data_IF_126540544513
#
_entry.id   IF_126540544513
#
_cell.length_a   1.000
_cell.length_b   1.000
_cell.length_c   1.000
_cell.angle_alpha   90.00
_cell.angle_beta   90.00
_cell.angle_gamma   90.00
#
_symmetry.space_group_name_H-M   'P 1'
#
loop_
_entity.id
_entity.type
_entity.pdbx_description
1 polymer ?
#
# COMPACT_ATOMS: atom_id res chain seq x y z
N UNK A 1 34.40 -39.90 16.90
CA UNK A 1 34.18 -39.75 18.70
C UNK A 1 32.64 -39.69 18.89
N UNK A 2 32.19 -41.11 19.55
CA UNK A 2 31.16 -41.84 20.11
C UNK A 2 31.01 -41.29 21.32
N UNK A 3 29.99 -41.08 22.24
CA UNK A 3 29.56 -41.52 23.23
C UNK A 3 28.28 -41.22 23.66
N UNK A 4 27.18 -42.28 23.85
CA UNK A 4 26.49 -43.26 24.19
C UNK A 4 26.21 -42.75 25.55
N UNK A 5 25.19 -43.46 26.06
CA UNK A 5 24.60 -43.85 27.16
C UNK A 5 24.51 -42.96 28.61
N UNK A 6 23.44 -43.29 29.38
CA UNK A 6 22.52 -44.48 29.85
C UNK A 6 20.99 -43.79 30.59
N UNK A 7 20.23 -44.24 30.63
CA UNK A 7 19.22 -44.25 32.12
C UNK A 7 19.30 -45.14 32.83
N UNK A 8 18.98 -45.10 33.87
CA UNK A 8 18.62 -46.46 34.68
C UNK A 8 17.18 -45.85 34.93
N UNK A 9 16.19 -47.04 34.91
CA UNK A 9 14.93 -47.61 35.88
C UNK A 9 15.27 -47.69 37.42
N UNK A 10 14.32 -47.90 38.54
CA UNK A 10 13.92 -48.54 40.18
C UNK A 10 12.86 -48.37 40.30
N UNK A 11 11.88 -48.53 40.58
CA UNK A 11 10.75 -49.82 41.06
C UNK A 11 10.41 -49.99 42.33
N UNK A 12 8.98 -49.99 42.65
CA UNK A 12 8.30 -50.34 43.75
C UNK A 12 8.42 -49.58 45.30
N UNK A 13 7.17 -49.71 45.89
CA UNK A 13 6.10 -50.67 46.46
C UNK A 13 5.23 -49.83 46.89
N UNK A 14 3.83 -50.58 47.49
CA UNK A 14 3.10 -50.36 48.43
C UNK A 14 2.35 -49.55 48.57
N UNK A 15 1.00 -50.09 48.72
CA UNK A 15 -0.40 -49.42 49.48
C UNK A 15 -0.23 -50.05 50.72
N UNK A 16 -1.01 -49.59 52.12
CA UNK A 16 -2.55 -50.43 52.02
C UNK A 16 -3.08 -49.00 52.64
N UNK A 17 -5.12 -50.03 52.90
CA UNK A 17 -5.86 -49.51 53.60
C UNK A 17 -6.49 -48.15 53.57
N UNK A 18 -7.39 -47.80 53.92
CA UNK A 18 -8.97 -48.32 54.09
C UNK A 18 -9.54 -47.02 55.28
N UNK A 19 -10.31 -46.20 54.54
CA UNK A 19 -11.21 -45.46 55.62
C UNK A 19 -12.30 -45.23 54.77
N UNK A 20 -13.56 -45.72 54.72
CA UNK A 20 -14.46 -45.38 54.61
C UNK A 20 -15.18 -43.57 55.46
N UNK A 21 -15.46 -43.17 53.84
CA UNK A 21 -16.01 -41.84 54.58
C UNK A 21 -17.37 -41.77 53.94
N UNK A 22 -18.73 -41.69 54.36
CA UNK A 22 -19.79 -41.45 53.44
C UNK A 22 -19.89 -39.71 53.06
N UNK A 23 -19.57 -39.28 52.65
CA UNK A 23 -19.93 -37.96 51.65
C UNK A 23 -21.08 -38.20 51.43
N UNK A 24 -21.90 -37.37 51.52
CA UNK A 24 -23.67 -36.55 51.21
C UNK A 24 -23.00 -36.01 49.86
N UNK A 25 -23.68 -36.98 49.10
CA UNK A 25 -23.71 -36.08 47.38
C UNK A 25 -24.77 -34.77 47.26
N UNK A 26 -23.89 -33.65 47.14
CA UNK A 26 -24.76 -32.44 46.56
C UNK A 26 -24.63 -32.61 45.38
N UNK A 27 -24.99 -32.81 44.21
CA UNK A 27 -25.29 -32.88 42.63
C UNK A 27 -25.61 -31.21 42.42
N UNK A 28 -24.48 -30.13 42.40
CA UNK A 28 -24.45 -29.24 41.83
C UNK A 28 -25.11 -29.35 40.26
N UNK A 29 -26.36 -29.26 40.01
CA UNK A 29 -26.19 -28.74 38.25
C UNK A 29 -25.59 -28.01 37.99
N UNK A 30 -24.62 -28.35 37.03
CA UNK A 30 -24.03 -27.09 36.26
C UNK A 30 -25.14 -26.65 34.96
N UNK A 31 -25.84 -25.98 35.07
CA UNK A 31 -26.83 -24.82 34.25
C UNK A 31 -25.56 -24.55 32.97
N UNK A 32 -25.07 -25.74 31.98
CA UNK A 32 -24.70 -24.77 31.14
C UNK A 32 -25.16 -23.96 30.84
N UNK A 33 -24.65 -22.46 30.51
CA UNK A 33 -24.96 -21.46 30.19
C UNK A 33 -25.17 -21.35 28.18
N UNK A 34 -26.45 -20.99 27.71
CA UNK A 34 -26.37 -21.51 26.51
C UNK A 34 -25.03 -20.61 25.36
N UNK A 35 -24.24 -20.99 24.57
CA UNK A 35 -23.35 -20.70 23.58
C UNK A 35 -24.08 -19.54 23.49
N UNK A 36 -23.08 -18.40 23.97
CA UNK A 36 -23.63 -17.02 23.32
C UNK A 36 -23.74 -16.73 22.03
N UNK A 37 -24.58 -16.52 21.24
CA UNK A 37 -24.65 -16.07 19.88
C UNK A 37 -23.77 -14.78 19.79
N UNK A 38 -22.61 -15.59 18.53
CA UNK A 38 -21.80 -14.44 18.21
C UNK A 38 -22.84 -13.44 16.81
N UNK A 39 -22.87 -12.01 17.52
CA UNK A 39 -23.34 -11.49 16.86
C UNK A 39 -22.72 -11.45 15.46
N UNK A 40 -23.85 -11.35 14.53
CA UNK A 40 -22.86 -11.51 12.88
C UNK A 40 -22.51 -9.95 13.00
N UNK A 41 -21.23 -9.56 12.66
CA UNK A 41 -20.19 -8.72 13.35
C UNK A 41 -20.91 -7.38 12.73
N UNK A 42 -21.85 -6.78 13.53
CA UNK A 42 -22.26 -5.50 13.24
C UNK A 42 -21.23 -4.49 13.52
N UNK A 43 -20.55 -3.65 11.77
CA UNK A 43 -19.71 -2.40 12.31
C UNK A 43 -20.24 -1.28 12.63
N UNK A 44 -19.41 -0.76 13.79
CA UNK A 44 -19.12 0.53 14.51
C UNK A 44 -19.50 1.50 13.40
N UNK A 45 -20.78 2.70 13.10
CA UNK A 45 -20.20 3.53 12.86
C UNK A 45 -18.67 4.51 13.01
N UNK A 46 -18.18 4.68 12.33
CA UNK A 46 -17.11 5.67 12.34
C UNK A 46 -16.01 4.80 12.38
N UNK A 47 -16.33 3.17 13.00
CA UNK A 47 -14.94 2.44 12.23
C UNK A 47 -14.36 2.29 11.23
N UNK A 48 -12.77 2.24 11.29
CA UNK A 48 -12.26 2.02 9.75
C UNK A 48 -12.09 1.00 9.07
N UNK A 49 -12.04 0.48 7.65
CA UNK A 49 -11.31 -0.45 7.35
C UNK A 49 -10.30 -0.55 6.22
N UNK A 50 -9.20 -1.45 6.61
CA UNK A 50 -8.28 -1.06 5.32
C UNK A 50 -8.33 -1.01 3.91
N UNK A 51 -7.52 -0.43 3.44
CA UNK A 51 -8.00 -0.82 1.53
C UNK A 51 -6.74 -1.32 0.87
N UNK A 52 -5.91 -1.83 1.87
CA UNK A 52 -4.22 -1.99 1.74
C UNK A 52 -3.96 -3.60 2.29
N UNK A 53 -3.53 -4.25 1.18
CA UNK A 53 -2.95 -5.35 1.78
C UNK A 53 -1.84 -5.94 0.37
N UNK A 54 -1.34 -6.76 1.08
CA UNK A 54 -0.05 -7.11 -0.06
C UNK A 54 -0.49 -7.80 -1.13
N UNK A 55 -1.52 -8.30 -1.67
CA UNK A 55 -2.39 -8.88 -2.91
C UNK A 55 -3.15 -7.86 -3.44
N UNK A 56 -3.90 -7.11 -2.85
CA UNK A 56 -4.99 -6.08 -3.31
C UNK A 56 -4.67 -4.83 -2.73
N UNK A 57 -4.83 -3.40 -3.26
CA UNK A 57 -5.39 -2.00 -2.70
C UNK A 57 -6.61 -1.73 -3.96
N UNK A 58 -6.82 -0.60 -3.50
CA UNK A 58 -7.59 0.43 -4.08
C UNK A 58 -7.29 1.68 -4.98
N UNK A 59 -7.53 2.37 -6.23
CA UNK A 59 -7.97 3.31 -6.78
C UNK A 59 -8.69 4.31 -6.22
N UNK A 60 -8.95 5.51 -5.83
CA UNK A 60 -10.31 6.22 -5.49
C UNK A 60 -10.50 7.16 -6.97
N UNK A 61 -11.09 6.92 -7.81
CA UNK A 61 -11.22 7.66 -9.19
C UNK A 61 -12.19 8.60 -8.89
N UNK A 62 -12.02 10.17 -9.04
CA UNK A 62 -13.02 11.14 -8.91
C UNK A 62 -13.92 11.53 -9.81
N UNK A 63 -14.94 11.37 -9.01
CA UNK A 63 -16.18 10.98 -10.66
C UNK A 63 -16.35 12.77 -10.91
N UNK A 64 -16.08 13.74 -10.39
CA UNK A 64 -16.32 15.20 -10.65
C UNK A 64 -15.08 16.06 -9.74
N UNK A 65 -16.00 17.02 -9.04
CA UNK A 65 -15.28 18.17 -8.16
C UNK A 65 -15.01 17.36 -6.90
N UNK A 66 -13.96 16.75 -6.08
CA UNK A 66 -13.41 16.07 -5.35
C UNK A 66 -12.83 17.42 -4.69
N UNK A 67 -13.07 17.15 -2.93
CA UNK A 67 -12.91 18.01 -1.62
C UNK A 67 -11.81 17.13 -0.71
N UNK A 68 -10.99 17.33 -0.68
CA UNK A 68 -10.05 16.75 0.34
C UNK A 68 -10.01 17.25 1.88
N UNK A 69 -10.16 16.80 2.89
CA UNK A 69 -10.83 16.67 4.03
C UNK A 69 -9.80 16.27 5.10
N UNK A 70 -9.14 17.42 6.09
CA UNK A 70 -8.15 16.61 7.47
C UNK A 70 -9.19 15.81 8.05
N UNK A 71 -10.06 15.86 8.29
CA UNK A 71 -10.84 14.66 9.33
C UNK A 71 -12.31 14.76 8.39
N UNK A 72 -12.80 13.44 8.76
CA UNK A 72 -13.76 13.39 8.11
C UNK A 72 -15.14 14.08 8.58
N UNK A 73 -15.89 15.01 7.71
CA UNK A 73 -17.01 15.65 8.25
C UNK A 73 -16.37 17.22 8.74
N UNK A 74 -14.78 17.52 8.52
CA UNK A 74 -14.13 18.65 9.02
C UNK A 74 -13.99 19.60 7.68
N UNK A 75 -13.17 20.37 8.14
CA UNK A 75 -12.49 21.52 6.94
C UNK A 75 -11.86 21.06 5.63
N UNK A 76 -12.57 21.13 4.27
CA UNK A 76 -11.54 21.07 3.07
C UNK A 76 -10.08 21.52 3.15
N UNK A 77 -8.79 21.30 2.60
CA UNK A 77 -7.73 21.67 2.65
C UNK A 77 -7.39 21.78 1.13
N UNK A 78 -8.10 20.79 0.52
CA UNK A 78 -7.58 20.82 -1.10
C UNK A 78 -8.82 20.50 -2.19
N UNK A 79 -8.84 20.71 -3.17
CA UNK A 79 -9.92 20.16 -4.07
C UNK A 79 -9.08 19.79 -5.68
N UNK A 80 -9.89 19.30 -6.27
CA UNK A 80 -9.39 17.85 -7.05
C UNK A 80 -10.33 18.01 -8.60
N UNK A 81 -10.47 18.24 -9.47
CA UNK A 81 -11.68 18.30 -11.04
C UNK A 81 -11.57 16.59 -10.62
N UNK A 82 -12.66 16.26 -11.81
CA UNK A 82 -12.76 14.68 -12.53
C UNK A 82 -11.29 14.39 -13.37
N UNK A 83 -10.64 15.50 -13.92
CA UNK A 83 -9.24 15.61 -14.56
C UNK A 83 -8.38 16.46 -13.55
N UNK A 84 -7.21 16.23 -13.90
CA UNK A 84 -6.21 16.73 -13.22
C UNK A 84 -5.73 17.66 -14.30
N UNK A 85 -4.85 18.54 -14.14
CA UNK A 85 -4.17 19.65 -15.00
C UNK A 85 -3.16 19.40 -16.50
N UNK A 86 -3.16 18.09 -16.32
CA UNK A 86 -3.11 17.41 -17.69
C UNK A 86 -3.85 16.71 -18.57
N UNK A 87 -4.97 16.89 -17.81
CA UNK A 87 -6.23 16.47 -18.78
C UNK A 87 -6.59 14.61 -18.25
N UNK A 88 -6.28 13.96 -17.72
CA UNK A 88 -6.26 12.69 -17.38
C UNK A 88 -7.09 12.94 -16.04
N UNK A 89 -7.62 11.82 -15.90
CA UNK A 89 -8.68 11.37 -14.40
C UNK A 89 -7.92 11.48 -13.27
N UNK A 90 -8.79 12.50 -12.41
CA UNK A 90 -8.04 12.26 -11.60
C UNK A 90 -8.23 10.61 -10.13
N UNK A 91 -7.01 10.42 -10.15
CA UNK A 91 -7.17 8.91 -9.37
C UNK A 91 -6.26 9.46 -7.59
N UNK A 92 -6.67 8.68 -6.80
CA UNK A 92 -5.77 8.73 -5.73
C UNK A 92 -5.43 6.91 -4.76
N UNK A 93 -4.66 6.93 -4.40
CA UNK A 93 -4.50 5.97 -3.62
C UNK A 93 -5.20 5.53 -2.08
N UNK A 94 -6.58 4.46 -2.57
CA UNK A 94 -7.01 4.11 -0.87
C UNK A 94 -6.68 3.83 0.09
N UNK A 95 -6.46 4.55 1.40
CA UNK A 95 -5.49 3.86 2.49
C UNK A 95 -6.63 3.29 3.09
N UNK A 96 -7.71 3.93 3.70
CA UNK A 96 -8.57 2.79 4.27
C UNK A 96 -10.49 3.60 4.01
N UNK A 97 -11.04 2.99 4.38
CA UNK A 97 -12.58 3.23 4.64
C UNK A 97 -12.83 3.45 6.08
N UNK A 98 -13.44 4.51 5.77
CA UNK A 98 -14.66 4.56 7.39
C UNK A 98 -15.80 4.76 7.28
N UNK A 99 -16.58 4.15 8.38
CA UNK A 99 -17.99 3.16 7.59
C UNK A 99 -18.74 3.98 8.28
N UNK A 100 -20.05 4.42 7.97
CA UNK A 100 -20.95 4.95 8.08
C UNK A 100 -22.15 3.86 8.40
N UNK A 101 -23.45 4.93 8.61
CA UNK A 101 -24.64 3.97 8.60
C UNK A 101 -24.95 2.65 7.92
N UNK A 102 -25.42 1.42 8.12
CA UNK A 102 -25.46 0.12 7.50
C UNK A 102 -24.12 -0.31 6.88
N UNK A 103 -22.90 -0.12 7.11
CA UNK A 103 -21.54 -0.72 7.70
C UNK A 103 -21.26 -0.02 5.78
N UNK A 104 -21.63 0.44 4.99
CA UNK A 104 -21.30 1.26 4.30
C UNK A 104 -20.18 2.50 4.48
N UNK A 105 -19.40 2.40 3.66
CA UNK A 105 -18.29 3.38 3.43
C UNK A 105 -18.94 4.79 3.27
N UNK A 106 -18.93 5.99 4.49
CA UNK A 106 -18.70 7.06 4.43
C UNK A 106 -17.90 8.06 3.83
N UNK A 107 -16.79 7.59 3.78
CA UNK A 107 -15.39 8.46 3.70
C UNK A 107 -14.58 7.69 3.46
N UNK A 108 -13.60 8.23 2.54
CA UNK A 108 -11.83 7.31 1.91
C UNK A 108 -11.12 7.98 2.62
N UNK A 109 -9.96 7.45 3.30
CA UNK A 109 -8.43 7.88 3.64
C UNK A 109 -7.91 8.08 2.65
N UNK A 110 -7.18 8.76 1.84
CA UNK A 110 -6.56 8.49 0.38
C UNK A 110 -5.16 9.52 0.65
N UNK A 111 -4.17 8.91 0.09
CA UNK A 111 -2.79 9.78 -0.21
C UNK A 111 -3.23 10.41 -1.75
N UNK A 112 -2.89 11.91 -1.23
CA UNK A 112 -3.28 13.17 -2.06
C UNK A 112 -2.45 13.52 -2.17
N UNK A 113 -2.03 14.04 -3.75
CA UNK A 113 -0.87 14.51 -4.68
C UNK A 113 -0.64 16.13 -4.45
N UNK A 114 -0.13 16.12 -3.14
CA UNK A 114 0.19 17.38 -2.51
C UNK A 114 1.45 17.48 -1.57
N UNK A 115 2.06 18.92 -1.20
CA UNK A 115 3.56 18.73 -0.40
C UNK A 115 2.63 18.90 0.64
N UNK A 116 3.33 18.55 1.66
CA UNK A 116 4.58 17.63 1.73
C UNK A 116 4.22 16.42 1.34
N UNK A 117 5.27 15.49 0.52
CA UNK A 117 5.26 13.82 0.56
C UNK A 117 4.48 13.02 1.30
N UNK A 118 3.85 12.25 1.34
CA UNK A 118 2.88 11.47 1.99
C UNK A 118 1.46 12.10 2.40
N UNK A 119 0.90 13.55 2.28
CA UNK A 119 0.25 13.44 2.73
C UNK A 119 -0.90 13.14 2.26
N UNK A 120 -2.10 12.67 3.02
CA UNK A 120 -3.30 11.81 3.33
C UNK A 120 -4.55 12.78 3.66
N UNK A 121 -5.99 12.88 3.30
CA UNK A 121 -6.75 13.59 3.42
C UNK A 121 -8.14 12.40 3.18
N UNK A 122 -9.10 12.81 3.74
CA UNK A 122 -10.35 12.39 3.43
C UNK A 122 -11.13 12.42 2.61
N UNK A 123 -12.09 11.60 1.42
CA UNK A 123 -12.66 12.26 0.02
C UNK A 123 -14.39 11.62 0.93
N UNK A 124 -15.18 12.28 0.26
CA UNK A 124 -16.54 11.93 0.92
C UNK A 124 -16.82 10.00 -0.31
N UNK A 125 -17.37 9.14 0.55
CA UNK A 125 -16.96 8.43 -0.99
C UNK A 125 -18.20 8.33 -1.43
N UNK A 126 -19.74 9.00 -1.53
CA UNK A 126 -20.17 9.62 -2.85
C UNK A 126 -19.63 10.38 -4.02
N UNK A 127 -18.41 10.47 -4.06
CA UNK A 127 -18.26 11.31 -4.49
C UNK A 127 -16.71 10.84 -5.84
N UNK A 128 -16.69 9.91 -5.49
CA UNK A 128 -15.46 9.08 -5.90
C UNK A 128 -15.97 7.98 -6.24
N UNK A 129 -15.46 6.56 -7.36
CA UNK A 129 -15.21 5.13 -7.22
C UNK A 129 -14.34 4.44 -6.65
N UNK A 130 -14.22 3.18 -6.26
CA UNK A 130 -13.62 2.48 -5.91
C UNK A 130 -13.36 1.96 -6.50
N UNK A 131 -11.84 1.52 -7.48
CA UNK A 131 -11.41 0.16 -8.29
C UNK A 131 -10.30 -0.33 -7.27
N UNK A 132 -10.13 -1.84 -7.22
CA UNK A 132 -9.41 -2.37 -7.12
C UNK A 132 -8.43 -2.56 -8.22
N UNK A 133 -6.91 -2.58 -7.24
CA UNK A 133 -6.05 -2.61 -7.72
C UNK A 133 -4.85 -3.51 -7.13
N UNK A 134 -4.68 -4.67 -8.31
CA UNK A 134 -3.34 -5.89 -7.98
C UNK A 134 -2.04 -5.92 -8.21
N UNK A 135 -1.67 -4.46 -8.38
CA UNK A 135 -0.52 -4.36 -9.05
C UNK A 135 0.36 -3.76 -7.51
N UNK A 136 1.46 -3.53 -7.25
CA UNK A 136 2.31 -2.38 -6.47
C UNK A 136 4.06 -2.81 -7.03
N UNK A 137 4.58 -1.67 -7.06
CA UNK A 137 5.89 -1.06 -7.56
C UNK A 137 6.60 -1.15 -6.08
N UNK A 138 8.09 -1.96 -6.00
CA UNK A 138 8.47 -1.35 -4.97
C UNK A 138 9.90 -0.70 -5.51
N UNK A 139 10.49 0.01 -5.18
CA UNK A 139 11.57 1.10 -5.53
C UNK A 139 12.76 0.75 -4.40
N UNK A 140 13.48 0.07 -4.65
CA UNK A 140 15.44 0.10 -3.60
C UNK A 140 15.99 1.10 -4.49
N UNK A 141 16.29 2.31 -3.57
CA UNK A 141 17.73 2.99 -3.86
C UNK A 141 18.76 2.60 -3.80
N UNK A 142 18.88 1.83 -2.59
CA UNK A 142 20.64 0.96 -2.44
C UNK A 142 20.55 0.24 -3.63
N UNK A 143 20.02 -0.46 -3.96
CA UNK A 143 20.24 -1.60 -5.13
C UNK A 143 19.92 -1.08 -6.42
N UNK A 144 18.93 -0.29 -6.51
CA UNK A 144 18.84 0.53 -7.85
C UNK A 144 18.18 -0.50 -8.82
N UNK A 145 16.94 -1.25 -7.88
CA UNK A 145 15.90 -1.86 -8.21
C UNK A 145 14.83 -1.45 -8.64
N UNK A 146 14.15 -1.89 -9.54
CA UNK A 146 12.81 -1.42 -9.61
C UNK A 146 11.92 -2.95 -9.53
N UNK A 147 11.12 -3.63 -8.52
CA UNK A 147 10.13 -4.21 -8.43
C UNK A 147 8.76 -3.88 -8.91
N UNK A 148 7.88 -4.75 -9.51
CA UNK A 148 6.68 -4.90 -9.76
C UNK A 148 6.04 -6.28 -9.51
N UNK A 149 5.08 -5.92 -8.98
CA UNK A 149 4.60 -7.20 -7.95
C UNK A 149 2.92 -7.39 -8.65
N UNK A 150 1.92 -8.16 -9.17
CA UNK A 150 0.89 -8.74 -9.00
C UNK A 150 0.37 -9.77 -8.20
N UNK A 151 -0.81 -9.09 -7.78
CA UNK A 151 -1.35 -10.34 -6.55
C UNK A 151 -0.62 -10.78 -5.41
N UNK A 152 0.41 -9.60 -5.24
CA UNK A 152 1.45 -9.99 -4.26
C UNK A 152 2.75 -10.96 -4.66
N UNK A 153 2.91 -11.68 -5.93
CA UNK A 153 3.84 -12.30 -6.23
C UNK A 153 4.71 -11.12 -6.96
N UNK A 154 6.01 -11.13 -7.12
CA UNK A 154 6.79 -10.45 -8.14
C UNK A 154 6.58 -11.00 -9.63
N UNK A 155 6.48 -10.02 -9.98
CA UNK A 155 5.94 -10.25 -11.68
C UNK A 155 7.34 -10.10 -12.61
N UNK A 156 8.15 -9.12 -12.22
CA UNK A 156 9.46 -9.04 -12.65
C UNK A 156 10.10 -8.17 -11.96
N UNK A 157 11.28 -7.87 -12.17
CA UNK A 157 12.56 -7.05 -11.63
C UNK A 157 13.27 -6.19 -13.24
N UNK A 158 13.75 -5.09 -12.83
CA UNK A 158 14.21 -4.29 -13.49
C UNK A 158 15.57 -3.52 -12.71
N UNK A 159 16.64 -3.14 -13.16
CA UNK A 159 17.68 -2.38 -13.13
C UNK A 159 16.85 -0.55 -13.16
N UNK A 160 17.53 0.27 -12.04
CA UNK A 160 17.03 1.80 -12.89
C UNK A 160 17.67 2.44 -12.31
N UNK A 161 18.33 3.77 -12.97
CA UNK A 161 18.70 5.17 -12.93
C UNK A 161 18.08 5.90 -11.75
N UNK A 162 18.35 6.10 -10.80
CA UNK A 162 17.84 7.01 -9.53
C UNK A 162 17.96 8.58 -9.53
N UNK A 163 17.52 9.27 -8.70
CA UNK A 163 18.25 10.92 -8.46
C UNK A 163 19.67 10.74 -7.88
N UNK A 164 20.59 12.06 -8.47
CA UNK A 164 21.70 12.11 -8.18
C UNK A 164 21.37 13.25 -6.11
N UNK A 165 22.72 12.14 -6.09
CA UNK A 165 23.30 13.03 -4.53
C UNK A 165 22.32 14.50 -4.54
N UNK A 166 22.84 15.48 -5.25
CA UNK A 166 22.18 16.93 -5.21
C UNK A 166 20.68 16.80 -5.94
N UNK A 167 20.22 15.95 -6.08
CA UNK A 167 18.63 15.59 -6.52
C UNK A 167 17.91 13.99 -6.34
N UNK A 168 18.21 14.16 -5.26
CA UNK A 168 17.52 12.61 -5.03
C UNK A 168 16.11 12.27 -5.27
N UNK A 169 15.69 10.77 -5.47
CA UNK A 169 14.99 10.21 -5.11
C UNK A 169 13.95 10.46 -3.92
N UNK A 170 12.91 10.60 -3.72
CA UNK A 170 12.28 10.91 -2.51
C UNK A 170 11.94 9.88 -2.11
N UNK A 171 12.00 9.03 -0.86
CA UNK A 171 11.41 7.84 0.03
C UNK A 171 10.03 8.37 0.71
N UNK A 172 9.60 7.37 0.94
CA UNK A 172 8.19 7.14 0.78
C UNK A 172 6.88 6.07 0.31
N UNK A 173 5.96 6.40 0.65
CA UNK A 173 4.69 5.42 -0.28
C UNK A 173 3.78 6.88 -1.07
N UNK A 174 3.58 6.31 -1.67
CA UNK A 174 3.25 7.12 -3.07
C UNK A 174 2.52 6.15 -3.87
N UNK A 175 1.91 6.68 -4.90
CA UNK A 175 0.84 5.98 -5.91
C UNK A 175 1.25 6.46 -7.33
N UNK A 176 0.67 5.61 -8.28
CA UNK A 176 0.60 6.23 -10.08
C UNK A 176 -0.10 6.95 -9.94
N UNK A 177 -0.10 8.22 -10.52
CA UNK A 177 -1.44 9.07 -10.53
C UNK A 177 -1.47 9.76 -11.77
N UNK A 178 -0.57 9.30 -12.85
CA UNK A 178 -1.06 9.53 -14.09
C UNK A 178 0.13 9.01 -14.99
N UNK A 179 -0.53 8.49 -16.26
CA UNK A 179 0.38 7.80 -17.27
C UNK A 179 0.86 8.81 -18.58
N UNK A 180 1.18 8.79 -19.25
CA UNK A 180 1.50 9.54 -20.68
C UNK A 180 2.67 8.55 -21.46
N UNK A 181 2.25 8.41 -22.71
CA UNK A 181 2.96 7.60 -23.56
C UNK A 181 3.79 8.61 -24.09
N UNK A 182 4.95 8.73 -24.80
CA UNK A 182 6.25 9.63 -25.63
C UNK A 182 6.81 9.03 -26.61
N UNK A 183 7.82 9.87 -27.02
CA UNK A 183 8.77 9.07 -27.97
C UNK A 183 9.59 8.18 -27.40
N UNK A 184 10.05 7.18 -27.84
CA UNK A 184 10.70 5.91 -27.50
C UNK A 184 12.57 6.72 -27.81
N UNK A 185 12.32 7.29 -28.61
CA UNK A 185 14.11 7.79 -29.12
C UNK A 185 13.79 9.32 -27.86
N UNK A 186 13.22 9.72 -27.83
CA UNK A 186 12.94 11.06 -26.64
C UNK A 186 14.04 10.58 -25.15
N UNK A 187 14.37 11.63 -24.34
CA UNK A 187 14.64 11.71 -23.09
C UNK A 187 13.56 10.87 -21.98
N UNK A 188 12.34 10.90 -22.61
CA UNK A 188 11.64 10.40 -21.33
C UNK A 188 11.41 8.77 -21.74
N UNK A 189 12.15 8.43 -22.89
CA UNK A 189 11.62 7.15 -23.91
C UNK A 189 10.37 6.35 -23.67
N UNK A 190 9.73 5.48 -24.27
CA UNK A 190 8.88 4.89 -24.48
C UNK A 190 7.46 5.85 -23.63
N UNK A 191 7.15 5.83 -22.35
CA UNK A 191 6.42 6.19 -21.53
C UNK A 191 6.99 6.79 -20.58
N UNK A 192 6.68 8.13 -19.64
CA UNK A 192 6.28 8.46 -18.48
C UNK A 192 5.40 7.56 -17.56
N UNK A 193 5.27 7.69 -16.19
CA UNK A 193 4.26 7.12 -15.53
C UNK A 193 4.82 7.78 -14.09
N UNK A 194 3.43 8.91 -14.16
CA UNK A 194 3.57 9.99 -13.10
C UNK A 194 3.25 8.93 -11.91
N UNK A 195 4.21 9.32 -10.50
CA UNK A 195 3.72 9.35 -9.19
C UNK A 195 3.36 10.45 -8.41
N UNK A 196 2.70 10.28 -7.51
CA UNK A 196 2.19 11.05 -6.73
C UNK A 196 3.75 12.00 -5.87
N UNK A 197 4.55 11.44 -6.00
CA UNK A 197 5.90 12.38 -5.15
C UNK A 197 6.22 13.63 -5.88
N UNK A 198 6.83 14.13 -5.21
CA UNK A 198 7.41 15.57 -5.63
C UNK A 198 8.99 15.78 -5.19
N UNK A 199 9.88 16.35 -5.81
CA UNK A 199 11.23 16.62 -5.22
C UNK A 199 11.10 17.13 -4.34
N UNK A 200 11.86 17.32 -3.48
CA UNK A 200 12.30 18.11 -2.00
C UNK A 200 13.25 19.35 -1.92
N UNK A 201 14.14 19.03 -3.50
CA UNK A 201 14.08 20.18 -3.64
C UNK A 201 14.38 20.84 -4.87
N UNK A 202 14.03 20.77 -6.18
CA UNK A 202 13.31 21.21 -6.98
C UNK A 202 12.20 21.82 -7.25
N UNK A 203 12.21 22.69 -5.91
CA UNK A 203 10.82 23.11 -5.61
C UNK A 203 10.72 24.44 -6.70
N UNK A 204 11.24 24.97 -7.48
CA UNK A 204 11.19 25.98 -8.09
C UNK A 204 10.74 25.42 -9.55
N UNK A 205 10.86 24.01 -10.17
CA UNK A 205 10.46 23.62 -11.15
C UNK A 205 8.75 23.40 -11.71
N UNK A 206 8.00 23.49 -12.64
CA UNK A 206 6.94 24.12 -13.02
C UNK A 206 6.20 22.42 -12.26
N UNK A 207 5.30 22.81 -11.60
CA UNK A 207 4.23 21.73 -11.01
C UNK A 207 4.76 21.40 -9.70
N UNK A 208 5.96 22.07 -9.20
CA UNK A 208 7.00 21.61 -7.85
C UNK A 208 7.59 20.65 -7.99
N UNK A 209 7.98 19.93 -8.85
CA UNK A 209 8.69 19.29 -9.46
C UNK A 209 8.49 17.55 -9.36
N UNK A 210 7.42 17.14 -10.42
CA UNK A 210 6.93 15.96 -9.94
C UNK A 210 7.97 15.09 -10.81
N UNK A 211 7.88 13.69 -9.93
CA UNK A 211 8.48 12.95 -10.09
C UNK A 211 7.63 11.74 -10.66
N UNK A 212 8.70 10.99 -11.69
CA UNK A 212 7.87 10.00 -12.76
C UNK A 212 9.32 8.60 -12.46
N UNK A 213 7.93 6.89 -12.82
CA UNK A 213 9.14 6.16 -13.26
C UNK A 213 8.91 6.16 -15.04
N UNK A 214 9.75 6.34 -15.50
CA UNK A 214 10.06 6.45 -17.28
C UNK A 214 11.18 5.76 -18.12
N UNK A 215 10.96 5.58 -19.05
CA UNK A 215 11.83 4.70 -19.93
C UNK A 215 12.96 6.12 -20.35
N UNK A 216 14.22 5.27 -21.08
CA UNK A 216 15.28 6.47 -21.27
C UNK A 216 15.61 5.95 -22.32
N UNK A 217 16.34 7.52 -23.25
CA UNK A 217 16.86 6.67 -24.36
C UNK A 217 18.63 6.48 -24.38
N UNK A 218 18.89 6.71 -23.19
CA UNK A 218 20.39 6.52 -22.60
C UNK A 218 20.57 4.93 -21.54
N UNK A 219 20.27 3.66 -22.54
CA UNK A 219 20.30 2.65 -21.28
C UNK A 219 21.34 2.34 -20.53
N UNK A 220 22.68 2.99 -21.19
CA UNK A 220 24.00 2.87 -20.20
C UNK A 220 24.08 3.59 -19.07
N UNK A 221 22.91 4.01 -19.02
CA UNK A 221 22.83 5.20 -17.37
C UNK A 221 22.25 4.22 -16.32
N UNK A 222 21.44 3.36 -16.57
CA UNK A 222 20.79 2.41 -15.88
C UNK A 222 21.71 1.94 -14.95
N UNK A 223 21.24 1.77 -13.09
CA UNK A 223 22.53 1.27 -12.39
C UNK A 223 22.88 2.40 -11.52
N UNK A 224 22.83 3.92 -12.68
CA UNK A 224 23.65 5.51 -11.65
C UNK A 224 22.82 6.17 -11.38
N UNK A 225 23.41 7.19 -10.20
CA UNK A 225 22.43 8.25 -9.69
C UNK A 225 22.42 9.38 -10.18
N UNK A 226 22.06 9.65 -11.44
CA UNK A 226 21.89 10.54 -12.48
C UNK A 226 20.74 11.28 -12.94
N UNK A 227 19.60 11.43 -11.85
CA UNK A 227 18.63 12.02 -12.38
C UNK A 227 17.90 13.19 -11.50
N UNK A 228 17.43 13.63 -11.94
CA UNK A 228 16.59 14.66 -11.10
C UNK A 228 15.35 14.76 -10.22
N UNK A 229 15.41 12.90 -9.59
CA UNK A 229 14.66 12.12 -9.13
C UNK A 229 13.67 11.77 -9.61
N UNK A 230 13.56 11.50 -11.12
CA UNK A 230 12.76 10.43 -11.63
C UNK A 230 13.95 8.93 -11.77
N UNK A 231 12.72 8.50 -11.67
CA UNK A 231 13.47 6.04 -11.42
C UNK A 231 13.63 5.99 -13.14
N UNK A 232 14.67 5.73 -13.81
CA UNK A 232 14.57 5.67 -15.49
C UNK A 232 15.20 4.10 -15.40
N UNK A 233 14.11 3.53 -16.09
CA UNK A 233 14.16 1.94 -16.88
C UNK A 233 14.36 2.13 -17.85
N UNK A 234 14.23 0.99 -18.31
CA UNK A 234 14.73 0.27 -19.89
C UNK A 234 13.25 0.61 -20.57
N UNK A 235 13.16 1.10 -21.91
CA UNK A 235 11.49 0.81 -22.43
C UNK A 235 10.96 0.08 -22.56
N UNK A 236 11.69 -1.45 -22.38
CA UNK A 236 10.76 -3.06 -22.56
C UNK A 236 10.44 -2.67 -21.27
N UNK A 237 10.96 -2.43 -19.91
CA UNK A 237 10.55 -2.28 -18.55
C UNK A 237 9.22 -1.44 -18.06
N UNK A 238 9.74 0.13 -18.63
CA UNK A 238 8.31 0.55 -18.76
C UNK A 238 7.00 0.44 -19.42
N UNK A 239 7.02 -0.49 -20.23
CA UNK A 239 5.77 -0.79 -21.32
C UNK A 239 5.11 -2.07 -20.41
N UNK A 240 6.37 -2.98 -19.64
CA UNK A 240 5.41 -3.95 -18.89
C UNK A 240 4.88 -3.22 -17.65
N UNK A 241 5.28 -2.07 -16.78
CA UNK A 241 5.16 -1.55 -16.26
C UNK A 241 3.76 -0.48 -16.58
N UNK A 242 3.67 -0.14 -17.68
CA UNK A 242 2.19 0.28 -18.51
C UNK A 242 1.29 -0.49 -18.30
N UNK A 243 1.32 -2.04 -18.98
CA UNK A 243 0.14 -2.80 -19.16
C UNK A 243 -0.05 -3.00 -17.56
N UNK A 244 0.84 -3.34 -16.76
CA UNK A 244 0.28 -4.22 -15.19
C UNK A 244 0.50 -3.20 -14.29
N UNK A 245 0.84 -2.12 -14.26
CA UNK A 245 0.38 -1.04 -13.29
C UNK A 245 0.02 0.33 -13.83
N UNK A 246 -1.32 0.08 -13.25
CA UNK A 246 -2.46 1.10 -13.78
C UNK A 246 -2.54 2.44 -12.46
N UNK A 247 -2.98 3.57 -13.37
CA UNK A 247 -3.55 4.67 -12.35
C UNK A 247 -4.01 3.91 -10.74
N UNK A 248 -3.40 4.32 -9.93
CA UNK A 248 -4.00 4.26 -8.46
C UNK A 248 -3.12 2.90 -7.89
N UNK A 249 -2.14 2.41 -8.38
CA UNK A 249 -1.09 1.27 -8.13
C UNK A 249 -0.28 2.21 -6.71
N UNK A 250 0.03 1.12 -6.06
CA UNK A 250 1.36 1.40 -4.67
C UNK A 250 2.48 1.97 -5.36
N UNK A 251 2.92 2.65 -4.67
CA UNK A 251 4.89 2.77 -5.48
C UNK A 251 5.71 2.96 -4.02
N UNK A 252 5.70 2.28 -3.64
CA UNK A 252 6.92 2.32 -2.04
C UNK A 252 8.41 2.63 -2.38
N UNK A 253 8.87 3.82 -1.93
CA UNK A 253 9.98 3.88 -2.52
C UNK A 253 11.38 4.06 -0.81
N UNK A 254 12.02 3.17 -0.60
CA UNK A 254 13.09 2.71 -0.10
C UNK A 254 14.53 2.66 -0.29
N UNK A 255 15.05 2.65 1.01
CA UNK A 255 16.93 2.17 0.84
C UNK A 255 16.67 1.00 1.26
#
# INVERSE_FOLDING_TARGET
MTFSVTSPSFLRTAAPLGLLALSLGFTSSIQASPPRRTSKGGCTPGSSRTLVSPARSYAVDARGLVRIYRKAGGRPFARFGALNPNGVPTVFAGVEAVLGARCKAAWYRVLVPVKPNGSTGFVRARSVNLRAVRSRIVIDLSARMLALYVRGRVAFTTTSAIGAPATPTPLGSFYVNQRFRDDPNGPYGWAAIGISAFSEVLTGWPRGGPVAIRGTNRPSLLGLRVSNGCIRVSNEAIQRIWRLGPAGTPVSIRT
#
